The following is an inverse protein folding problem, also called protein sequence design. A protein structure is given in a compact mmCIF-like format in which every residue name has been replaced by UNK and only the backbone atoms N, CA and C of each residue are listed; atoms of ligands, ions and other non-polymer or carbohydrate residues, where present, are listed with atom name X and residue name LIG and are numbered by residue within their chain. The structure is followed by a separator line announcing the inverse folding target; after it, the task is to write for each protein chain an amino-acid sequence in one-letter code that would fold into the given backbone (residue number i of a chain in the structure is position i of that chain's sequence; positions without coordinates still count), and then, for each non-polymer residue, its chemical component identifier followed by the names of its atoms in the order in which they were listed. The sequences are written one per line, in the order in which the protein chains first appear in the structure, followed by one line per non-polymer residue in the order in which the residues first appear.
data_IF_579256475876
#
_entry.id   IF_579256475876
#
_cell.length_a   1.000
_cell.length_b   1.000
_cell.length_c   1.000
_cell.angle_alpha   90.00
_cell.angle_beta   90.00
_cell.angle_gamma   90.00
#
_symmetry.space_group_name_H-M   'P 1'
#
loop_
_entity.id
_entity.type
_entity.pdbx_description
1 polymer ?
#
# COMPACT_ATOMS: atom_id res chain seq x y z
N UNK A 1 10.30 -29.85 -15.49
CA UNK A 1 10.52 -28.03 -15.30
C UNK A 1 9.22 -27.45 -14.86
N UNK A 2 8.52 -27.39 -14.16
CA UNK A 2 7.40 -25.91 -14.41
C UNK A 2 7.89 -24.76 -14.60
N UNK A 3 8.22 -24.38 -15.88
CA UNK A 3 8.14 -23.29 -16.20
C UNK A 3 7.51 -22.27 -15.66
N UNK A 4 7.36 -21.45 -14.87
CA UNK A 4 6.97 -20.38 -14.26
C UNK A 4 6.92 -19.28 -15.44
N UNK A 5 5.52 -18.89 -16.28
CA UNK A 5 5.44 -18.22 -16.96
C UNK A 5 5.36 -16.40 -16.52
N UNK A 6 4.73 -16.31 -15.09
CA UNK A 6 5.47 -15.06 -14.63
C UNK A 6 5.98 -15.23 -13.33
N UNK A 7 7.22 -14.16 -13.67
CA UNK A 7 7.97 -13.95 -12.16
C UNK A 7 8.43 -12.70 -11.80
N UNK A 8 8.51 -12.40 -10.80
CA UNK A 8 8.89 -11.12 -10.18
C UNK A 8 10.64 -10.63 -10.51
N UNK A 9 10.57 -9.68 -11.05
CA UNK A 9 12.48 -9.23 -11.88
C UNK A 9 12.92 -9.18 -10.50
N UNK A 10 13.90 -10.14 -10.37
CA UNK A 10 14.88 -10.79 -9.03
C UNK A 10 14.36 -10.56 -7.92
N UNK A 11 13.05 -11.41 -8.01
CA UNK A 11 12.24 -11.58 -7.21
C UNK A 11 12.01 -10.82 -5.83
N UNK A 12 11.80 -9.24 -6.35
CA UNK A 12 11.76 -8.23 -5.31
C UNK A 12 10.31 -7.95 -5.89
N UNK A 13 9.35 -7.13 -4.86
CA UNK A 13 8.08 -6.46 -5.29
C UNK A 13 8.36 -5.39 -5.73
N UNK A 14 9.17 -4.58 -5.40
CA UNK A 14 9.64 -3.26 -5.90
C UNK A 14 10.58 -3.16 -6.33
N UNK A 15 11.28 -2.31 -7.61
CA UNK A 15 12.84 -1.95 -8.07
C UNK A 15 13.00 -0.68 -7.60
N UNK A 16 14.61 -1.20 -7.58
CA UNK A 16 15.08 -0.16 -6.62
C UNK A 16 15.04 1.03 -7.46
N UNK A 17 15.41 2.40 -7.11
CA UNK A 17 15.51 3.71 -7.79
C UNK A 17 16.29 3.73 -8.66
N UNK A 18 17.51 3.11 -8.80
CA UNK A 18 18.33 3.18 -9.49
C UNK A 18 18.19 2.32 -11.22
N UNK A 19 17.31 1.37 -10.85
CA UNK A 19 16.82 -0.10 -11.61
C UNK A 19 15.14 0.71 -12.32
N UNK A 20 14.68 1.91 -11.34
CA UNK A 20 13.27 2.59 -11.99
C UNK A 20 14.08 3.69 -13.17
N UNK A 21 15.11 4.36 -12.52
CA UNK A 21 15.53 5.18 -13.42
C UNK A 21 16.35 4.64 -14.58
N UNK A 22 16.55 3.63 -14.85
CA UNK A 22 16.89 2.88 -16.23
C UNK A 22 15.68 2.58 -16.74
N UNK A 23 14.77 1.99 -16.10
CA UNK A 23 13.57 1.34 -16.84
C UNK A 23 12.40 2.65 -17.43
N UNK A 24 12.88 3.62 -16.64
CA UNK A 24 11.94 4.96 -17.25
C UNK A 24 12.16 5.48 -17.74
N UNK A 25 13.71 5.87 -18.23
CA UNK A 25 14.52 6.45 -19.72
C UNK A 25 14.50 5.58 -20.85
N UNK A 26 13.93 4.54 -20.69
CA UNK A 26 13.93 3.72 -22.02
C UNK A 26 12.62 3.00 -21.88
N UNK A 27 11.44 3.17 -21.54
CA UNK A 27 11.11 1.65 -21.14
C UNK A 27 9.67 1.94 -20.59
N UNK A 28 9.18 2.86 -19.56
CA UNK A 28 7.90 3.48 -19.08
C UNK A 28 8.23 4.32 -19.55
N UNK A 29 6.90 4.67 -20.97
CA UNK A 29 6.73 6.42 -21.34
C UNK A 29 5.30 5.63 -21.69
N UNK A 30 4.67 7.13 -22.25
CA UNK A 30 2.97 6.89 -22.51
C UNK A 30 3.00 6.46 -24.11
N UNK A 31 4.02 5.55 -24.42
CA UNK A 31 3.86 4.76 -25.83
C UNK A 31 3.38 3.90 -25.38
N UNK A 32 4.13 3.11 -24.61
CA UNK A 32 3.93 1.71 -23.66
C UNK A 32 2.37 1.41 -22.88
N UNK A 33 1.56 1.69 -23.65
CA UNK A 33 0.29 1.21 -22.66
C UNK A 33 -0.10 0.03 -22.90
N UNK A 34 -0.59 -0.44 -21.67
CA UNK A 34 -0.99 -1.82 -22.02
C UNK A 34 -3.05 -1.71 -22.71
N UNK A 35 -3.13 -2.57 -23.72
CA UNK A 35 -4.56 -2.33 -24.27
C UNK A 35 -5.07 -1.39 -24.59
N UNK A 36 -6.16 -1.69 -25.29
CA UNK A 36 -7.14 -0.13 -25.67
C UNK A 36 -7.81 0.03 -24.43
N UNK A 37 -8.55 1.25 -24.86
CA UNK A 37 -9.07 2.53 -24.09
C UNK A 37 -10.55 1.41 -23.53
N UNK A 38 -10.58 0.43 -23.71
CA UNK A 38 -12.27 -0.37 -23.59
C UNK A 38 -11.86 -1.75 -22.52
N UNK A 39 -10.54 -1.71 -22.66
CA UNK A 39 -10.38 -3.33 -22.09
C UNK A 39 -10.14 -3.88 -20.28
N UNK A 40 -9.57 -2.32 -19.91
CA UNK A 40 -9.37 -2.99 -18.32
C UNK A 40 -10.07 -1.45 -17.73
N UNK A 41 -9.94 -1.62 -16.76
CA UNK A 41 -10.33 -0.45 -15.75
C UNK A 41 -9.72 0.75 -16.02
N UNK A 42 -10.42 1.69 -15.86
CA UNK A 42 -9.24 3.24 -16.48
C UNK A 42 -8.34 3.13 -15.01
N UNK A 43 -8.62 3.25 -13.77
CA UNK A 43 -7.45 3.39 -13.17
C UNK A 43 -6.21 2.61 -13.23
N UNK A 44 -6.42 1.34 -13.54
CA UNK A 44 -5.52 0.14 -13.62
C UNK A 44 -4.85 0.10 -14.74
N UNK A 45 -5.59 0.79 -15.72
CA UNK A 45 -4.72 0.55 -17.48
C UNK A 45 -3.91 1.98 -17.10
N UNK A 46 -4.29 3.26 -16.46
CA UNK A 46 -3.13 4.03 -16.21
C UNK A 46 -1.74 3.80 -15.80
N UNK A 47 -1.98 2.58 -15.02
CA UNK A 47 -1.06 2.42 -13.72
C UNK A 47 -0.30 1.02 -14.52
N UNK A 48 -0.81 0.63 -15.54
CA UNK A 48 0.15 -0.73 -15.52
C UNK A 48 1.08 -0.49 -17.57
N UNK A 49 1.93 -0.42 -17.30
CA UNK A 49 2.94 -0.49 -18.62
C UNK A 49 3.46 -2.00 -19.32
N UNK A 50 3.67 -2.37 -20.54
CA UNK A 50 4.96 -3.21 -20.73
C UNK A 50 6.33 -2.44 -21.52
N UNK A 51 6.78 -3.53 -21.47
CA UNK A 51 8.29 -3.08 -22.72
C UNK A 51 8.73 -4.53 -22.79
N UNK A 52 9.01 -4.75 -24.55
CA UNK A 52 9.84 -5.43 -25.06
C UNK A 52 11.33 -4.58 -24.53
N UNK A 53 12.05 -5.36 -24.16
CA UNK A 53 13.49 -4.84 -24.27
C UNK A 53 14.09 -5.49 -25.37
N UNK A 54 13.43 -6.26 -25.58
CA UNK A 54 15.29 -6.78 -26.81
C UNK A 54 13.68 -8.10 -27.65
N UNK A 55 13.93 -7.43 -28.58
CA UNK A 55 12.68 -8.13 -29.59
C UNK A 55 12.60 -9.28 -29.89
N UNK A 56 14.05 -9.77 -29.70
CA UNK A 56 14.61 -11.59 -29.83
C UNK A 56 14.41 -12.48 -28.90
N UNK A 57 14.22 -12.31 -27.38
CA UNK A 57 14.18 -12.70 -26.33
C UNK A 57 12.62 -12.99 -26.52
N UNK A 58 12.60 -14.49 -25.50
CA UNK A 58 11.77 -15.37 -25.52
C UNK A 58 11.06 -14.87 -23.80
N UNK A 59 10.82 -13.26 -23.80
CA UNK A 59 10.50 -12.55 -22.36
C UNK A 59 10.33 -11.17 -22.77
N UNK A 60 9.34 -10.45 -21.99
CA UNK A 60 8.94 -8.90 -21.85
C UNK A 60 9.01 -8.73 -20.55
N UNK A 61 8.75 -7.56 -20.11
CA UNK A 61 8.08 -7.40 -18.82
C UNK A 61 6.71 -6.26 -18.75
N UNK A 62 6.18 -6.56 -17.73
CA UNK A 62 4.98 -5.64 -17.26
C UNK A 62 5.81 -4.80 -15.97
N UNK A 63 4.59 -3.36 -16.37
CA UNK A 63 5.51 -2.29 -14.81
C UNK A 63 3.91 -2.00 -14.25
N UNK A 64 3.96 -2.30 -12.87
CA UNK A 64 2.60 -2.08 -12.13
C UNK A 64 3.23 -0.38 -11.25
N UNK A 65 2.02 0.11 -11.36
CA UNK A 65 2.81 2.02 -10.73
C UNK A 65 1.63 2.07 -9.95
N UNK A 66 2.00 1.92 -8.49
CA UNK A 66 1.34 2.21 -7.28
C UNK A 66 1.80 3.60 -6.92
N UNK A 67 3.25 3.98 -6.96
CA UNK A 67 3.13 5.58 -6.74
C UNK A 67 4.05 5.69 -7.77
N UNK A 68 5.04 7.19 -7.70
CA UNK A 68 5.99 7.54 -8.87
C UNK A 68 7.48 6.91 -8.44
N UNK A 69 7.35 6.33 -7.19
CA UNK A 69 8.81 5.67 -6.86
C UNK A 69 8.23 4.01 -6.32
N UNK A 70 6.91 3.58 -6.58
CA UNK A 70 7.04 2.40 -6.45
C UNK A 70 6.48 1.63 -7.32
N UNK A 71 7.33 1.06 -8.24
CA UNK A 71 6.85 -0.03 -9.59
C UNK A 71 7.81 -1.30 -9.21
N UNK A 72 6.52 -2.38 -9.47
CA UNK A 72 6.60 -3.92 -9.58
C UNK A 72 6.99 -4.10 -11.15
N UNK A 73 8.19 -4.99 -11.27
CA UNK A 73 8.13 -5.21 -12.62
C UNK A 73 8.25 -7.25 -12.35
N UNK A 74 7.01 -6.97 -13.15
CA UNK A 74 6.59 -8.94 -13.85
C UNK A 74 7.11 -9.09 -15.31
N UNK A 75 8.46 -10.08 -15.05
CA UNK A 75 8.64 -10.76 -16.39
C UNK A 75 7.89 -11.90 -16.67
N UNK A 76 7.54 -11.97 -18.48
CA UNK A 76 6.58 -12.52 -18.75
C UNK A 76 7.63 -13.32 -19.63
N UNK A 77 7.86 -15.17 -19.37
CA UNK A 77 8.37 -15.84 -20.11
C UNK A 77 8.09 -16.38 -21.15
N UNK A 78 7.23 -15.18 -22.24
CA UNK A 78 7.09 -15.77 -23.01
C UNK A 78 7.49 -14.48 -24.33
N UNK A 79 7.20 -15.17 -25.02
CA UNK A 79 7.92 -13.92 -26.75
C UNK A 79 6.84 -12.71 -26.61
N UNK A 80 7.04 -11.77 -26.80
CA UNK A 80 6.45 -10.53 -27.18
C UNK A 80 5.79 -10.47 -28.44
N UNK A 81 4.32 -10.73 -28.61
CA UNK A 81 3.69 -11.24 -29.42
C UNK A 81 3.49 -9.94 -30.56
N UNK A 82 4.20 -9.85 -31.20
CA UNK A 82 4.98 -8.48 -32.22
C UNK A 82 3.24 -8.04 -32.99
N UNK A 83 2.01 -8.68 -33.35
CA UNK A 83 1.26 -8.71 -34.02
C UNK A 83 -0.07 -7.60 -32.79
N UNK A 84 0.40 -7.67 -31.89
CA UNK A 84 -0.55 -6.97 -31.01
C UNK A 84 -0.44 -5.63 -30.73
N UNK A 85 0.46 -4.81 -31.39
CA UNK A 85 0.10 -3.56 -31.42
C UNK A 85 -1.29 -2.41 -31.89
N UNK A 86 -1.39 -1.84 -30.70
CA UNK A 86 -2.29 -1.11 -30.98
C UNK A 86 -3.41 -1.16 -32.23
N UNK A 87 -4.91 -1.58 -31.36
CA UNK A 87 -5.74 -1.55 -31.87
C UNK A 87 -5.90 -2.25 -33.28
N UNK A 88 -5.43 -3.82 -33.32
CA UNK A 88 -5.88 -4.73 -33.94
C UNK A 88 -7.73 -4.88 -33.70
N UNK A 89 -8.11 -4.83 -35.26
CA UNK A 89 -9.51 -5.04 -35.57
C UNK A 89 -9.67 -6.78 -34.95
N UNK A 90 -8.57 -7.77 -35.31
CA UNK A 90 -8.63 -8.99 -35.01
C UNK A 90 -9.16 -9.28 -33.75
N UNK A 91 -10.65 -10.29 -33.06
CA UNK A 91 -10.91 -10.69 -31.86
C UNK A 91 -10.26 -11.70 -31.29
N UNK A 92 -9.08 -12.03 -31.79
CA UNK A 92 -8.36 -13.38 -31.67
C UNK A 92 -7.47 -13.12 -30.75
N UNK A 93 -6.39 -11.79 -31.75
CA UNK A 93 -5.21 -11.54 -31.00
C UNK A 93 -5.63 -10.70 -29.49
N UNK A 94 -7.04 -9.40 -29.57
CA UNK A 94 -7.24 -8.93 -28.25
C UNK A 94 -7.83 -9.73 -27.08
N UNK A 95 -8.55 -11.09 -27.35
CA UNK A 95 -8.29 -12.10 -26.49
C UNK A 95 -7.31 -12.05 -25.80
N UNK A 96 -6.16 -13.03 -26.54
CA UNK A 96 -5.22 -13.54 -26.13
C UNK A 96 -4.44 -12.37 -25.05
N UNK A 97 -4.14 -11.22 -25.51
CA UNK A 97 -3.81 -10.01 -24.82
C UNK A 97 -4.29 -9.55 -23.83
N UNK A 98 -5.76 -9.55 -23.66
CA UNK A 98 -6.23 -9.45 -22.15
C UNK A 98 -6.22 -10.49 -21.26
N UNK A 99 -5.99 -12.09 -21.59
CA UNK A 99 -5.67 -13.30 -21.00
C UNK A 99 -4.18 -12.76 -20.53
N UNK A 100 -2.91 -12.93 -21.25
CA UNK A 100 -2.08 -12.36 -20.83
C UNK A 100 -1.42 -11.34 -19.50
N UNK A 101 -2.39 -10.30 -19.72
CA UNK A 101 -2.49 -9.35 -19.14
C UNK A 101 -3.04 -9.57 -17.91
N UNK A 102 -4.36 -9.75 -18.03
CA UNK A 102 -4.90 -10.59 -16.48
C UNK A 102 -4.03 -11.65 -16.08
N UNK A 103 -3.81 -12.45 -16.83
CA UNK A 103 -3.13 -13.11 -15.80
C UNK A 103 -1.74 -12.87 -14.98
N UNK A 104 -1.25 -11.87 -15.60
CA UNK A 104 -0.03 -10.87 -14.69
C UNK A 104 -0.38 -9.91 -13.91
N UNK A 105 -1.87 -9.58 -13.76
CA UNK A 105 -2.69 -8.65 -12.53
C UNK A 105 -2.60 -9.69 -11.42
N UNK A 106 -3.10 -10.64 -11.91
CA UNK A 106 -3.85 -11.80 -11.04
C UNK A 106 -2.22 -12.02 -9.90
N UNK A 107 -1.13 -12.82 -11.07
CA UNK A 107 0.35 -12.62 -10.73
C UNK A 107 0.40 -11.39 -9.62
N UNK A 108 0.43 -10.67 -10.32
CA UNK A 108 0.94 -8.81 -9.19
C UNK A 108 0.16 -9.25 -8.08
N UNK A 109 -1.44 -9.21 -7.85
CA UNK A 109 -2.42 -9.34 -6.51
C UNK A 109 -1.65 -10.65 -6.09
N UNK A 110 -1.31 -11.54 -6.51
CA UNK A 110 -0.47 -12.61 -5.51
C UNK A 110 0.76 -12.37 -4.46
N UNK A 111 1.55 -11.52 -5.34
CA UNK A 111 2.58 -11.34 -4.76
C UNK A 111 2.63 -9.79 -4.21
N UNK A 112 1.75 -9.10 -4.40
CA UNK A 112 1.58 -7.90 -3.78
C UNK A 112 0.59 -8.15 -2.07
N UNK A 113 0.05 -8.90 -2.18
CA UNK A 113 -0.49 -9.36 -0.99
C UNK A 113 0.20 -10.02 0.17
N UNK A 114 1.32 -10.79 -0.32
CA UNK A 114 2.21 -11.30 0.15
C UNK A 114 3.27 -10.52 0.83
N UNK A 115 3.46 -9.52 -0.07
CA UNK A 115 4.34 -8.20 0.37
C UNK A 115 3.55 -7.73 2.02
N UNK A 116 2.40 -7.40 1.53
CA UNK A 116 1.85 -6.32 2.48
C UNK A 116 1.84 -7.49 4.11
N UNK A 117 1.29 -8.74 4.05
CA UNK A 117 1.02 -9.55 4.72
C UNK A 117 2.68 -9.88 5.67
N UNK A 118 3.58 -10.11 5.00
CA UNK A 118 4.85 -10.01 5.54
C UNK A 118 5.09 -8.43 6.46
N UNK A 119 4.86 -7.28 5.59
CA UNK A 119 4.98 -5.87 6.29
C UNK A 119 4.31 -5.59 7.54
N UNK A 120 3.17 -6.63 7.63
CA UNK A 120 2.35 -6.69 8.66
C UNK A 120 2.73 -6.90 9.62
N UNK A 121 3.10 -8.31 9.56
CA UNK A 121 3.60 -9.53 10.22
C UNK A 121 5.24 -8.81 11.05
N UNK A 122 5.98 -7.99 10.41
CA UNK A 122 6.97 -7.55 11.25
C UNK A 122 6.67 -6.17 12.28
N UNK A 123 5.61 -5.86 12.49
CA UNK A 123 4.56 -5.02 13.29
C UNK A 123 4.92 -6.24 14.87
N UNK A 124 5.15 -5.18 16.18
CA UNK A 124 5.26 -6.06 17.30
C UNK A 124 4.16 -5.45 17.75
N UNK A 125 2.94 -6.71 17.33
CA UNK A 125 1.41 -6.50 17.55
C UNK A 125 1.58 -6.47 19.59
N UNK A 126 2.45 -7.15 20.36
CA UNK A 126 1.94 -7.37 22.06
C UNK A 126 2.79 -5.77 22.28
N UNK A 127 3.75 -4.61 21.76
CA UNK A 127 4.08 -3.98 22.44
C UNK A 127 3.10 -2.52 21.90
N UNK A 128 2.53 -2.59 20.95
CA UNK A 128 1.55 -2.20 20.37
C UNK A 128 -0.22 -2.06 20.95
N UNK A 129 0.20 -2.92 21.35
CA UNK A 129 -0.91 -3.49 23.17
C UNK A 129 -0.77 -2.94 24.16
N UNK A 130 0.53 -3.05 24.50
CA UNK A 130 1.17 -2.72 25.74
C UNK A 130 1.62 -1.81 26.49
N UNK A 131 1.98 -0.84 25.05
CA UNK A 131 2.16 1.04 25.59
C UNK A 131 1.96 1.56 24.08
N UNK A 132 2.20 3.22 24.37
CA UNK A 132 2.01 3.77 23.88
C UNK A 132 3.14 4.09 22.70
N UNK A 133 3.30 4.05 21.29
CA UNK A 133 4.68 3.84 20.59
C UNK A 133 4.71 4.67 19.37
N UNK A 134 5.09 5.61 19.68
CA UNK A 134 4.41 7.25 18.18
C UNK A 134 5.63 6.67 17.49
N UNK A 135 6.36 5.86 17.11
CA UNK A 135 7.10 5.11 16.09
C UNK A 135 6.40 3.89 15.29
N UNK A 136 6.27 3.21 16.32
CA UNK A 136 4.68 2.10 16.08
C UNK A 136 3.76 2.62 15.36
N UNK A 137 3.05 3.69 15.34
CA UNK A 137 1.95 4.35 15.01
C UNK A 137 2.47 5.31 13.49
N UNK A 138 3.76 5.76 13.81
CA UNK A 138 4.05 5.64 12.16
C UNK A 138 4.56 4.67 11.16
N UNK A 139 4.97 3.14 11.90
CA UNK A 139 4.59 2.16 11.51
C UNK A 139 3.90 1.57 10.38
N UNK A 140 2.98 1.68 11.21
CA UNK A 140 1.08 1.72 10.80
C UNK A 140 0.72 2.62 9.69
N UNK A 141 0.89 3.93 9.90
CA UNK A 141 0.26 4.64 8.98
C UNK A 141 0.71 4.47 8.09
N UNK A 142 2.44 4.48 7.47
CA UNK A 142 2.99 3.73 6.20
C UNK A 142 2.62 2.53 5.81
N UNK A 143 2.39 1.54 6.38
CA UNK A 143 1.49 0.13 5.73
C UNK A 143 0.35 0.71 5.37
N UNK A 144 -0.83 1.14 6.08
CA UNK A 144 -1.92 1.52 5.34
C UNK A 144 -2.20 2.00 4.54
N UNK A 145 -1.49 3.49 4.44
CA UNK A 145 -1.11 4.40 3.24
C UNK A 145 -1.07 3.44 1.81
N UNK A 146 0.01 2.93 2.05
CA UNK A 146 0.76 1.85 0.70
C UNK A 146 -0.70 1.32 0.01
N UNK A 147 -1.70 0.26 1.27
CA UNK A 147 -2.25 -0.81 1.00
C UNK A 147 -3.14 -0.09 0.22
N UNK A 148 -3.95 1.43 0.97
CA UNK A 148 -4.78 2.63 0.45
C UNK A 148 -4.72 2.73 -0.99
N UNK A 149 -3.54 3.16 -1.50
CA UNK A 149 -2.13 3.61 -2.61
C UNK A 149 -3.34 2.11 -3.36
N UNK A 150 -2.68 1.19 -3.32
CA UNK A 150 -2.98 0.17 -3.82
C UNK A 150 -4.47 -0.42 -4.03
N UNK A 151 -5.05 -0.33 -3.14
CA UNK A 151 -6.47 -0.51 -3.24
C UNK A 151 -6.96 0.09 -4.16
N UNK A 152 -6.66 2.10 -4.37
CA UNK A 152 -7.62 2.61 -5.12
C UNK A 152 -7.05 3.02 -6.56
N UNK A 153 -5.53 2.60 -6.94
CA UNK A 153 -5.30 2.39 -7.71
C UNK A 153 -4.94 1.04 -9.00
N UNK A 154 -4.93 0.12 -7.91
CA UNK A 154 -4.48 -1.20 -8.66
C UNK A 154 -5.15 -1.93 -8.32
N UNK A 155 -6.16 -2.60 -7.46
CA UNK A 155 -7.08 -3.33 -7.05
C UNK A 155 -8.30 -3.24 -7.38
N UNK A 156 -8.86 -4.29 -8.57
CA UNK A 156 -10.40 -4.34 -9.13
C UNK A 156 -10.60 -6.25 -8.84
N UNK A 157 -11.42 -6.31 -7.99
CA UNK A 157 -12.05 -7.53 -8.13
C UNK A 157 -12.48 -8.22 -9.61
N UNK A 158 -12.57 -7.13 -10.36
CA UNK A 158 -12.69 -7.90 -11.90
C UNK A 158 -12.09 -6.69 -12.92
N UNK A 159 -10.72 -6.96 -13.14
CA UNK A 159 -9.84 -5.82 -13.99
C UNK A 159 -9.92 -5.90 -14.90
N UNK A 160 -10.63 -6.91 -15.71
CA UNK A 160 -10.84 -6.74 -17.39
C UNK A 160 -12.55 -6.05 -17.19
N UNK A 161 -13.07 -5.18 -18.62
CA UNK A 161 -14.16 -4.87 -18.80
C UNK A 161 -15.06 -5.69 -19.50
N UNK A 162 -14.43 -6.81 -20.01
CA UNK A 162 -15.65 -7.53 -21.33
C UNK A 162 -16.09 -8.73 -20.87
N UNK A 163 -17.26 -8.16 -21.14
CA UNK A 163 -18.37 -9.53 -20.88
C UNK A 163 -17.96 -11.00 -21.88
N UNK A 164 -16.97 -11.40 -21.87
CA UNK A 164 -16.20 -12.35 -22.82
C UNK A 164 -15.69 -13.48 -22.11
N UNK A 165 -15.49 -14.79 -22.87
CA UNK A 165 -14.64 -15.81 -22.03
C UNK A 165 -13.57 -15.35 -21.62
N UNK A 166 -13.03 -14.71 -21.89
CA UNK A 166 -11.73 -14.14 -21.21
C UNK A 166 -11.61 -14.28 -19.78
N UNK A 167 -12.93 -13.25 -19.24
CA UNK A 167 -13.41 -13.02 -18.07
C UNK A 167 -13.68 -14.09 -17.22
N UNK A 168 -14.23 -15.16 -17.71
CA UNK A 168 -14.32 -16.86 -16.84
C UNK A 168 -13.23 -17.12 -17.32
N UNK A 169 -11.79 -17.21 -17.69
CA UNK A 169 -10.79 -17.70 -17.65
C UNK A 169 -10.08 -17.02 -16.80
N UNK A 170 -9.96 -15.93 -16.74
CA UNK A 170 -9.59 -14.67 -15.66
C UNK A 170 -9.82 -15.16 -14.15
N UNK A 171 -11.42 -15.59 -14.40
CA UNK A 171 -11.63 -16.03 -13.02
C UNK A 171 -11.47 -17.36 -12.50
N UNK A 172 -10.95 -18.20 -13.00
CA UNK A 172 -10.39 -19.71 -12.63
C UNK A 172 -9.18 -19.32 -12.14
N UNK A 173 -8.11 -18.47 -13.12
CA UNK A 173 -6.83 -18.38 -12.64
C UNK A 173 -7.14 -17.45 -11.63
N UNK A 174 -7.84 -16.62 -10.98
CA UNK A 174 -7.91 -16.08 -9.61
C UNK A 174 -8.33 -17.11 -8.52
N UNK A 175 -9.01 -17.85 -8.57
CA UNK A 175 -9.57 -18.69 -7.68
C UNK A 175 -8.18 -20.11 -7.29
N UNK A 176 -7.38 -20.34 -8.86
CA UNK A 176 -5.81 -20.89 -8.85
C UNK A 176 -5.27 -20.46 -8.08
N UNK A 177 -4.55 -18.83 -7.95
CA UNK A 177 -3.95 -17.97 -6.71
C UNK A 177 -4.86 -18.35 -5.90
N UNK A 178 -5.85 -18.37 -5.66
CA UNK A 178 -6.51 -17.99 -3.99
C UNK A 178 -6.66 -16.37 -3.96
N UNK A 179 -7.18 -15.75 -4.81
CA UNK A 179 -7.10 -14.47 -5.18
C UNK A 179 -8.18 -13.66 -3.67
N UNK A 180 -9.39 -14.14 -4.00
CA UNK A 180 -10.87 -13.78 -2.85
C UNK A 180 -10.08 -13.86 -1.42
N UNK A 181 -9.46 -15.27 -1.15
CA UNK A 181 -8.99 -15.55 0.10
C UNK A 181 -8.56 -14.93 0.61
N UNK A 182 -6.80 -14.57 0.02
CA UNK A 182 -5.86 -14.20 0.38
C UNK A 182 -6.00 -12.06 0.33
N UNK A 183 -6.93 -11.57 -0.03
CA UNK A 183 -7.38 -10.37 0.16
C UNK A 183 -8.88 -10.36 1.09
N UNK A 184 -9.46 -11.59 1.33
CA UNK A 184 -10.37 -11.78 2.42
C UNK A 184 -9.65 -11.67 3.63
N UNK A 185 -7.99 -12.08 3.85
CA UNK A 185 -7.29 -12.31 5.16
C UNK A 185 -6.68 -10.70 5.48
N UNK A 186 -6.12 -10.31 4.43
CA UNK A 186 -5.76 -8.92 4.34
C UNK A 186 -6.55 -7.82 4.83
N UNK A 187 -7.76 -8.41 4.58
CA UNK A 187 -9.07 -6.91 5.36
C UNK A 187 -9.14 -7.40 6.71
N UNK A 188 -9.27 -8.51 7.03
CA UNK A 188 -9.13 -9.13 8.63
C UNK A 188 -8.38 -8.24 9.14
N UNK A 189 -7.12 -8.70 8.70
CA UNK A 189 -5.66 -8.14 9.42
C UNK A 189 -5.47 -6.26 9.37
N UNK A 190 -6.15 -5.75 8.29
CA UNK A 190 -6.45 -4.34 8.17
C UNK A 190 -7.07 -4.13 9.42
N UNK A 191 -8.82 -4.82 9.73
CA UNK A 191 -9.11 -3.99 11.00
C UNK A 191 -8.80 -4.48 11.99
N UNK A 192 -7.76 -5.59 12.38
CA UNK A 192 -7.05 -5.86 13.56
C UNK A 192 -5.92 -4.76 13.55
N UNK A 193 -5.72 -4.10 12.79
CA UNK A 193 -4.81 -3.03 12.94
C UNK A 193 -5.28 -1.39 12.82
N UNK A 194 -6.56 -1.41 12.71
CA UNK A 194 -7.45 -0.14 12.96
C UNK A 194 -7.63 -0.08 14.31
N UNK A 195 -7.87 -1.52 14.77
CA UNK A 195 -8.62 -1.61 16.38
C UNK A 195 -7.35 -1.28 17.54
N UNK A 196 -5.81 -1.81 16.68
CA UNK A 196 -4.75 -1.32 17.83
C UNK A 196 -4.75 0.12 17.55
N UNK A 197 -4.51 0.62 16.13
CA UNK A 197 -4.47 1.90 15.69
C UNK A 197 -5.24 3.09 16.77
N UNK A 198 -6.13 2.63 16.85
CA UNK A 198 -7.69 3.18 17.62
C UNK A 198 -6.97 3.25 19.44
N UNK A 199 -6.72 1.69 19.71
CA UNK A 199 -6.39 1.48 21.12
C UNK A 199 -4.72 3.36 21.29
N UNK A 200 -4.26 3.08 20.63
CA UNK A 200 -2.83 3.44 20.65
C UNK A 200 -3.13 5.50 20.75
N UNK A 201 -4.13 5.84 19.70
CA UNK A 201 -4.81 6.76 19.78
C UNK A 201 -5.46 7.54 20.77
N UNK A 202 -5.86 6.32 21.87
CA UNK A 202 -6.85 6.76 22.82
C UNK A 202 -6.13 6.62 24.39
N UNK A 203 -5.05 5.96 24.54
CA UNK A 203 -3.80 5.81 25.06
C UNK A 203 -2.85 7.24 25.05
N UNK A 204 -2.56 7.65 23.62
CA UNK A 204 -1.84 9.11 23.76
C UNK A 204 -2.80 10.50 24.34
N UNK A 205 -4.47 10.09 24.08
CA UNK A 205 -5.10 11.34 24.63
C UNK A 205 -5.29 11.16 25.68
N UNK A 206 -5.41 9.92 26.65
CA UNK A 206 -5.45 9.93 28.49
C UNK A 206 -3.49 10.48 29.08
N UNK A 207 -2.41 9.89 28.25
CA UNK A 207 -1.31 10.31 28.43
C UNK A 207 -1.57 11.93 28.31
N UNK A 208 -2.17 12.46 27.43
CA UNK A 208 -1.89 13.83 27.64
C UNK A 208 -2.32 14.85 28.08
N UNK A 209 -4.09 14.24 28.89
CA UNK A 209 -4.46 14.38 30.07
C UNK A 209 -4.22 14.55 30.99
N UNK A 210 -3.22 13.21 31.66
CA UNK A 210 -2.84 13.15 32.70
C UNK A 210 -1.38 14.03 32.62
N UNK A 211 -0.79 14.28 31.96
CA UNK A 211 0.51 15.35 31.85
C UNK A 211 -0.29 17.15 31.70
N UNK A 212 -1.59 17.57 31.50
CA UNK A 212 -2.14 18.35 31.86
C UNK A 212 -2.76 18.75 33.08
N UNK A 213 -3.45 17.34 33.60
CA UNK A 213 -3.27 17.43 35.05
C UNK A 213 -2.38 17.88 35.96
N UNK A 214 -1.26 17.14 35.95
CA UNK A 214 0.06 17.32 36.68
C UNK A 214 0.51 18.37 36.38
N UNK A 215 0.50 19.51 35.50
CA UNK A 215 0.70 20.53 35.02
C UNK A 215 0.10 21.76 35.57
N UNK A 216 -1.50 21.26 36.03
CA UNK A 216 -2.22 22.04 36.55
C UNK A 216 -2.35 21.98 37.69
N UNK A 217 -1.76 20.73 38.84
CA UNK A 217 -1.90 20.48 40.23
C UNK A 217 -0.75 21.27 40.27
N UNK A 218 0.81 21.23 39.91
CA UNK A 218 1.99 22.07 40.04
C UNK A 218 1.40 23.74 40.17
N UNK A 219 0.86 23.94 38.97
CA UNK A 219 0.31 25.43 39.47
C UNK A 219 -0.33 25.74 40.18
N UNK A 220 -1.53 25.06 40.55
CA UNK A 220 -2.50 24.93 41.99
C UNK A 220 -1.39 25.37 43.07
N UNK A 221 -0.58 24.10 43.73
CA UNK A 221 0.68 24.33 44.34
C UNK A 221 1.18 25.62 44.52
N UNK A 222 1.72 25.95 43.59
CA UNK A 222 2.41 27.42 42.93
C UNK A 222 1.70 28.47 43.77
N UNK A 223 0.46 28.38 43.58
CA UNK A 223 -0.73 29.76 43.66
C UNK A 223 -0.66 29.35 44.84
N UNK A 224 -1.03 28.20 45.66
CA UNK A 224 -1.27 28.24 47.07
C UNK A 224 -0.07 28.63 48.12
N UNK A 225 0.63 28.31 47.58
CA UNK A 225 2.25 28.56 48.51
C UNK A 225 2.28 30.51 48.27
N UNK A 226 2.12 31.15 46.86
CA UNK A 226 2.07 32.08 46.95
C UNK A 226 0.77 33.17 47.55
N UNK A 227 -0.31 32.75 47.85
CA UNK A 227 -1.41 32.88 48.65
C UNK A 227 -1.30 33.21 49.95
N UNK A 228 -0.57 32.07 50.73
CA UNK A 228 -0.08 31.72 51.84
C UNK A 228 1.18 33.02 52.17
N UNK A 229 1.72 33.37 51.33
CA UNK A 229 3.09 34.09 51.85
C UNK A 229 2.39 35.67 52.00
N UNK A 230 1.49 35.91 50.96
CA UNK A 230 0.77 37.17 50.74
C UNK A 230 0.01 37.10 52.62
N UNK A 231 -0.83 36.57 52.53
CA UNK A 231 -1.71 36.67 53.81
C UNK A 231 -0.68 36.40 55.00
N UNK A 232 0.83 35.72 55.30
CA UNK A 232 1.17 36.16 55.93
C UNK A 232 2.35 37.89 55.84
N UNK A 233 2.46 38.87 55.28
CA UNK A 233 2.58 39.93 55.16
C UNK A 233 1.73 40.64 55.38
N UNK A 234 0.30 40.40 54.90
CA UNK A 234 -1.02 41.36 55.14
C UNK A 234 -0.85 41.44 57.00
N UNK A 235 -0.94 39.76 57.61
CA UNK A 235 -0.77 39.78 59.19
C UNK A 235 0.27 40.83 59.79
N UNK A 236 1.40 40.70 59.14
CA UNK A 236 2.65 41.52 59.44
C UNK A 236 2.46 42.45 59.53
N UNK A 237 1.98 43.04 58.12
CA UNK A 237 1.31 44.87 58.03
C UNK A 237 0.96 45.19 59.19
N UNK A 238 -0.67 44.40 59.06
CA UNK A 238 -1.57 44.41 60.29
C UNK A 238 -1.69 45.13 61.46
N UNK A 239 -0.04 43.65 61.86
CA UNK A 239 0.80 44.55 63.24
C UNK A 239 1.57 45.50 63.46
N UNK A 240 2.16 45.83 62.34
CA UNK A 240 3.28 47.36 62.43
C UNK A 240 2.87 48.42 62.26
N UNK A 241 1.04 48.44 61.66
CA UNK A 241 0.68 50.02 61.40
C UNK A 241 -0.12 50.19 62.55
N UNK A 242 -0.31 49.26 63.73
CA UNK A 242 -0.71 49.72 65.45
C UNK A 242 0.24 50.43 65.86
#
# INVERSE_FOLDING_TARGET
MNNKIYELYKKEIFLTQEELNEFKKKYINEENKVCGKDTLKGNLRDNISYSNIEKDKNYYYYFFKISEEKYTAIKVNKKFPEEIEKNSEDDKIRKENLKIVGEAIVYYYSEIVKYFQIKIASLDFEKLYGDYSEEGLKKIEKIIQEITLFYAKMYYRYPIREVRSASTELHEVMEEYNIDEQFTELEKIISLIRDVTYYQLERKREKEKEKEDKRSENWNKIFAAIGIALAVIEIVQGFLIK
#
